data_IF_135308373388
#
_entry.id   IF_135308373388
#
_cell.length_a   1.000
_cell.length_b   1.000
_cell.length_c   1.000
_cell.angle_alpha   90.00
_cell.angle_beta   90.00
_cell.angle_gamma   90.00
#
_symmetry.space_group_name_H-M   'P 1'
#
loop_
_entity.id
_entity.type
_entity.pdbx_description
1 polymer ?
#
# COMPACT_ATOMS: atom_id res chain seq x y z
N UNK A 1 7.40 -16.93 -13.96
CA UNK A 1 7.65 -18.16 -14.22
C UNK A 1 8.38 -18.34 -12.87
N UNK A 2 8.68 -17.96 -11.74
CA UNK A 2 9.61 -18.64 -11.04
C UNK A 2 8.80 -18.06 -9.28
N UNK A 3 6.93 -17.78 -9.19
CA UNK A 3 6.25 -17.76 -8.26
C UNK A 3 5.54 -18.83 -8.24
N UNK A 4 5.40 -19.59 -8.83
CA UNK A 4 4.27 -21.00 -8.58
C UNK A 4 4.85 -22.20 -7.84
N UNK A 5 6.37 -22.03 -7.56
CA UNK A 5 6.91 -23.18 -6.57
C UNK A 5 6.74 -22.79 -5.44
N UNK A 6 6.40 -22.00 -4.66
CA UNK A 6 6.43 -21.18 -3.36
C UNK A 6 4.80 -21.34 -3.32
N UNK A 7 4.39 -21.20 -3.76
CA UNK A 7 2.49 -21.40 -3.21
C UNK A 7 2.21 -22.80 -3.55
N UNK A 8 2.91 -24.00 -3.83
CA UNK A 8 2.18 -25.14 -3.68
C UNK A 8 3.15 -25.64 -2.03
N UNK A 9 3.77 -25.02 -1.46
CA UNK A 9 4.78 -25.38 -0.28
C UNK A 9 3.07 -24.97 0.76
N UNK A 10 3.14 -23.84 0.50
CA UNK A 10 1.75 -23.06 1.49
C UNK A 10 0.58 -23.46 1.49
N UNK A 11 0.18 -24.73 0.97
CA UNK A 11 -1.40 -24.84 0.64
C UNK A 11 -0.86 -26.60 1.14
N UNK A 12 -0.07 -27.15 1.52
CA UNK A 12 0.46 -28.23 1.72
C UNK A 12 0.47 -28.37 3.18
N UNK A 13 0.98 -27.18 3.70
CA UNK A 13 1.34 -27.19 5.42
C UNK A 13 -0.14 -26.92 6.61
N UNK A 14 -0.94 -26.65 5.29
CA UNK A 14 -2.40 -26.28 6.23
C UNK A 14 -3.25 -27.24 6.59
N UNK A 15 -3.08 -28.53 5.59
CA UNK A 15 -3.91 -29.82 5.48
C UNK A 15 -3.24 -30.84 6.19
N UNK A 16 -1.87 -30.77 6.60
CA UNK A 16 -1.78 -31.56 7.76
C UNK A 16 -1.21 -31.18 8.95
N UNK A 17 -1.41 -30.16 9.35
CA UNK A 17 -1.14 -29.25 10.59
C UNK A 17 -2.16 -29.32 11.44
N UNK A 18 -3.07 -30.56 11.80
CA UNK A 18 -3.58 -30.69 13.08
C UNK A 18 -3.34 -31.27 14.27
N UNK A 19 -2.98 -30.61 15.64
CA UNK A 19 -3.80 -31.25 16.72
C UNK A 19 -3.82 -30.07 17.85
N UNK A 20 -4.43 -30.09 18.93
CA UNK A 20 -4.77 -29.12 20.04
C UNK A 20 -4.51 -28.77 21.03
N UNK A 21 -4.91 -27.74 21.68
CA UNK A 21 -4.40 -27.55 23.64
C UNK A 21 -3.25 -26.42 23.70
N UNK A 22 -3.68 -25.39 24.37
CA UNK A 22 -3.39 -25.00 25.38
C UNK A 22 -4.15 -23.38 25.82
N UNK A 23 -4.89 -23.45 26.82
CA UNK A 23 -5.43 -21.92 27.64
C UNK A 23 -4.51 -21.74 28.13
N UNK A 24 -4.17 -20.42 28.23
CA UNK A 24 -3.99 -19.87 29.17
C UNK A 24 -3.49 -18.00 29.29
N UNK A 25 -4.73 -17.58 29.67
CA UNK A 25 -4.59 -16.05 29.84
C UNK A 25 -4.25 -15.19 30.86
N UNK A 26 -3.35 -14.33 30.47
CA UNK A 26 -2.85 -12.78 31.29
C UNK A 26 -3.16 -11.77 30.95
N UNK A 27 -4.04 -11.06 31.24
CA UNK A 27 -4.29 -9.69 30.98
C UNK A 27 -2.88 -8.44 31.02
N UNK A 28 -2.40 -7.48 30.30
CA UNK A 28 -2.31 -6.45 30.70
C UNK A 28 -2.24 -4.99 29.75
N UNK A 29 -3.05 -4.48 30.65
CA UNK A 29 -4.15 -3.19 29.93
C UNK A 29 -2.74 -2.11 29.66
N UNK A 30 -3.00 -1.86 28.08
CA UNK A 30 -1.97 -0.62 27.57
C UNK A 30 -3.22 -0.10 26.15
N UNK A 31 -3.66 0.87 26.21
CA UNK A 31 -4.35 1.75 25.58
C UNK A 31 -3.72 1.31 23.89
N UNK A 32 -4.49 0.59 23.39
CA UNK A 32 -4.29 0.26 21.87
C UNK A 32 -5.43 -0.21 21.00
N UNK A 33 -5.52 -0.03 19.92
CA UNK A 33 -6.19 -0.35 18.77
C UNK A 33 -7.08 -1.67 19.02
N UNK A 34 -8.88 -1.27 18.63
CA UNK A 34 -9.62 -3.03 19.20
C UNK A 34 -8.79 -3.91 17.84
N UNK A 35 -7.78 -4.76 18.38
CA UNK A 35 -7.84 -5.85 17.40
C UNK A 35 -9.06 -6.96 17.26
N UNK A 36 -10.01 -7.46 16.51
CA UNK A 36 -10.99 -8.13 16.94
C UNK A 36 -9.98 -9.79 16.34
N UNK A 37 -10.52 -10.74 17.39
CA UNK A 37 -10.11 -12.39 17.15
C UNK A 37 -10.23 -12.54 15.98
N UNK A 38 -9.04 -13.43 15.36
CA UNK A 38 -9.28 -14.06 13.98
C UNK A 38 -10.35 -15.50 14.00
N UNK A 39 -11.70 -15.68 13.53
CA UNK A 39 -12.40 -16.35 13.17
C UNK A 39 -12.20 -17.27 11.74
N UNK A 40 -12.41 -18.53 12.32
CA UNK A 40 -12.14 -19.61 10.91
C UNK A 40 -12.65 -19.46 9.44
N UNK A 41 -14.21 -18.42 9.66
CA UNK A 41 -14.60 -17.09 9.32
C UNK A 41 -14.14 -16.49 8.66
N UNK A 42 -13.40 -15.28 9.52
CA UNK A 42 -12.56 -14.52 8.59
C UNK A 42 -11.37 -15.06 8.05
N UNK A 43 -10.49 -16.30 8.21
CA UNK A 43 -9.82 -16.95 7.65
C UNK A 43 -9.99 -17.06 6.30
N UNK A 44 -11.12 -17.48 6.03
CA UNK A 44 -11.30 -18.23 4.62
C UNK A 44 -12.04 -16.67 4.22
N UNK A 45 -12.31 -16.24 4.55
CA UNK A 45 -12.61 -14.55 3.74
C UNK A 45 -11.40 -13.81 3.93
N UNK A 46 -10.56 -13.95 4.26
CA UNK A 46 -9.36 -13.53 4.12
C UNK A 46 -8.61 -14.02 3.01
N UNK A 47 -8.45 -15.87 3.15
CA UNK A 47 -7.99 -16.18 1.72
C UNK A 47 -9.06 -15.61 0.69
N UNK A 48 -10.12 -15.71 0.26
CA UNK A 48 -10.90 -15.23 -0.60
C UNK A 48 -10.43 -14.07 -1.26
N UNK A 49 -10.33 -12.94 -0.28
CA UNK A 49 -9.68 -11.54 -0.51
C UNK A 49 -8.06 -11.69 -1.63
N UNK A 50 -7.73 -12.12 -0.45
CA UNK A 50 -6.35 -12.46 -1.20
C UNK A 50 -6.93 -13.11 -2.28
N UNK A 51 -7.14 -13.97 -3.03
CA UNK A 51 -7.34 -14.86 -4.15
C UNK A 51 -7.66 -13.59 -4.82
N UNK A 52 -8.48 -12.88 -4.99
CA UNK A 52 -9.62 -11.83 -5.35
C UNK A 52 -8.52 -10.79 -6.01
N UNK A 53 -7.67 -10.17 -4.83
CA UNK A 53 -6.64 -9.04 -5.05
C UNK A 53 -5.90 -9.76 -6.38
N UNK A 54 -5.55 -11.33 -6.23
CA UNK A 54 -4.26 -11.54 -7.00
C UNK A 54 -4.76 -11.60 -8.59
N UNK A 55 -5.93 -11.99 -8.45
CA UNK A 55 -6.69 -12.20 -9.91
C UNK A 55 -6.66 -10.70 -10.07
N UNK A 56 -7.58 -9.89 -9.68
CA UNK A 56 -7.61 -8.09 -10.18
C UNK A 56 -6.13 -7.49 -10.63
N UNK A 57 -4.96 -8.06 -9.90
CA UNK A 57 -3.79 -7.75 -10.06
C UNK A 57 -3.31 -8.09 -12.01
N UNK A 58 -3.41 -9.50 -11.59
CA UNK A 58 -2.89 -10.09 -12.54
C UNK A 58 -4.22 -9.89 -14.05
N UNK A 59 -5.17 -9.66 -13.66
CA UNK A 59 -5.91 -8.96 -14.97
C UNK A 59 -6.26 -7.59 -14.93
N UNK A 60 -4.95 -6.42 -14.02
CA UNK A 60 -5.52 -5.20 -14.51
C UNK A 60 -5.02 -4.47 -15.36
N UNK A 61 -6.03 -3.59 -15.91
CA UNK A 61 -5.97 -2.72 -17.34
C UNK A 61 -6.23 -1.66 -16.49
N UNK A 62 -4.98 -0.50 -16.52
CA UNK A 62 -4.78 0.55 -16.16
C UNK A 62 -5.33 1.50 -16.64
N UNK A 63 -5.79 1.42 -18.22
CA UNK A 63 -6.32 2.10 -19.14
C UNK A 63 -7.81 2.27 -18.73
N UNK A 64 -8.57 0.89 -18.02
CA UNK A 64 -9.72 0.91 -17.46
C UNK A 64 -9.78 1.52 -16.30
N UNK A 65 -11.03 2.70 -16.27
CA UNK A 65 -11.54 2.92 -14.82
C UNK A 65 -12.39 2.42 -13.80
N UNK A 66 -12.61 1.14 -15.04
CA UNK A 66 -13.41 0.03 -13.55
C UNK A 66 -12.62 -1.08 -13.39
N UNK A 67 -11.86 -1.63 -14.21
CA UNK A 67 -10.57 -2.54 -14.07
C UNK A 67 -9.94 -1.88 -12.70
N UNK A 68 -9.52 -0.51 -12.65
CA UNK A 68 -8.91 0.35 -11.82
C UNK A 68 -9.60 0.35 -10.38
N UNK A 69 -10.56 0.50 -10.27
CA UNK A 69 -11.84 0.78 -9.15
C UNK A 69 -11.74 -0.39 -8.79
N UNK A 70 -11.81 -1.77 -9.36
CA UNK A 70 -11.81 -3.05 -8.71
C UNK A 70 -10.79 -3.34 -8.38
N UNK A 71 -9.71 -3.29 -8.63
CA UNK A 71 -8.22 -3.44 -8.24
C UNK A 71 -7.83 -2.74 -7.07
N UNK A 72 -8.04 -1.59 -7.18
CA UNK A 72 -7.70 -0.75 -5.40
C UNK A 72 -9.13 -1.09 -4.23
N UNK A 73 -10.43 -1.53 -4.76
CA UNK A 73 -11.41 -2.22 -3.56
C UNK A 73 -10.79 -3.32 -3.31
N UNK A 74 -10.17 -4.34 -4.23
CA UNK A 74 -9.50 -5.07 -3.63
C UNK A 74 -8.51 -5.27 -3.03
N UNK A 75 -7.16 -4.08 -3.15
CA UNK A 75 -6.06 -4.13 -2.20
C UNK A 75 -6.63 -3.34 -1.12
N UNK A 76 -7.26 -2.65 -1.13
CA UNK A 76 -7.99 -2.43 0.74
C UNK A 76 -8.30 -3.23 0.96
N UNK A 77 -9.43 -4.12 0.42
CA UNK A 77 -10.06 -5.33 1.42
C UNK A 77 -8.73 -6.26 1.36
N UNK A 78 -7.95 -6.92 0.88
CA UNK A 78 -6.79 -7.73 1.08
C UNK A 78 -5.92 -6.87 2.38
N UNK A 79 -5.82 -5.56 2.41
CA UNK A 79 -4.96 -5.12 3.47
C UNK A 79 -5.78 -4.96 4.31
N UNK A 80 -7.48 -4.62 4.82
CA UNK A 80 -7.33 -5.00 6.36
C UNK A 80 -7.34 -6.38 6.98
N UNK A 81 -7.38 -7.22 5.55
CA UNK A 81 -7.43 -8.77 5.49
C UNK A 81 -6.04 -8.89 6.99
N UNK A 82 -5.19 -8.60 5.80
CA UNK A 82 -3.79 -8.55 6.53
C UNK A 82 -3.35 -7.85 7.91
N UNK A 83 -4.08 -7.19 8.20
CA UNK A 83 -3.88 -6.63 9.29
C UNK A 83 -4.38 -7.16 10.54
N UNK A 84 -5.84 -7.66 10.17
CA UNK A 84 -6.78 -8.60 10.79
C UNK A 84 -5.83 -9.94 11.24
N UNK A 85 -4.95 -10.55 10.63
CA UNK A 85 -4.13 -11.41 10.89
C UNK A 85 -3.07 -11.14 11.64
N UNK A 86 -2.26 -10.22 11.97
CA UNK A 86 -1.29 -9.56 12.58
C UNK A 86 -1.57 -9.69 13.75
N UNK A 87 -2.74 -9.17 14.11
CA UNK A 87 -3.60 -8.63 15.39
C UNK A 87 -3.60 -9.83 16.20
N UNK A 88 -3.15 -11.07 15.72
CA UNK A 88 -2.74 -12.37 16.50
C UNK A 88 -1.98 -12.11 18.18
N UNK A 89 -2.40 -12.10 18.98
CA UNK A 89 -2.51 -11.97 20.48
C UNK A 89 -1.99 -10.36 20.71
N UNK A 90 -2.54 -9.25 20.60
CA UNK A 90 -2.37 -8.02 20.23
C UNK A 90 -1.41 -7.25 19.97
N UNK A 91 -0.83 -8.13 19.07
CA UNK A 91 0.52 -7.58 18.38
C UNK A 91 -0.13 -6.30 17.66
N UNK A 92 0.47 -5.35 17.36
CA UNK A 92 0.70 -4.29 16.14
C UNK A 92 0.76 -4.98 14.99
N UNK A 93 0.37 -4.38 14.19
CA UNK A 93 0.32 -5.01 12.35
C UNK A 93 2.25 -4.44 12.02
N UNK A 94 2.59 -5.59 11.51
CA UNK A 94 3.94 -5.93 11.54
C UNK A 94 4.16 -4.62 10.58
N UNK A 95 5.42 -3.96 10.19
CA UNK A 95 5.72 -2.93 9.42
C UNK A 95 5.62 -4.03 7.67
N UNK A 96 5.39 -5.00 7.45
CA UNK A 96 4.45 -5.80 5.98
C UNK A 96 3.28 -5.03 5.55
N UNK A 97 2.47 -5.31 6.67
CA UNK A 97 1.55 -5.03 6.45
C UNK A 97 1.05 -3.58 6.57
N UNK A 98 1.98 -2.71 7.21
CA UNK A 98 1.43 -1.41 7.19
C UNK A 98 1.86 -1.09 5.82
N UNK A 99 2.95 -1.10 5.34
CA UNK A 99 3.72 -1.12 3.84
C UNK A 99 2.30 -1.20 2.94
N UNK A 100 1.78 -2.53 2.85
CA UNK A 100 0.79 -3.11 1.85
C UNK A 100 -0.54 -2.16 1.79
N UNK A 101 -0.84 -1.82 3.17
CA UNK A 101 -1.76 -1.02 3.18
C UNK A 101 -1.70 1.10 3.04
N UNK A 102 -0.68 0.92 3.36
CA UNK A 102 -0.11 2.35 2.59
C UNK A 102 0.00 2.59 0.94
N UNK A 103 0.51 1.15 0.58
CA UNK A 103 0.42 1.28 -1.10
C UNK A 103 -1.02 1.06 -1.40
N UNK A 104 -1.80 0.24 -1.24
CA UNK A 104 -3.26 0.35 -1.40
C UNK A 104 -3.76 2.00 -1.27
N UNK A 105 -3.82 2.42 -0.55
CA UNK A 105 -3.84 3.67 0.24
C UNK A 105 -3.16 5.00 -0.60
N UNK A 106 -1.96 4.81 -1.31
CA UNK A 106 -1.68 5.56 -2.33
C UNK A 106 -1.74 5.51 -3.32
N UNK A 107 -1.94 3.93 -3.89
CA UNK A 107 -2.99 3.45 -5.03
C UNK A 107 -4.53 4.35 -4.87
N UNK A 108 -5.01 4.20 -3.93
CA UNK A 108 -6.68 4.64 -3.77
C UNK A 108 -6.46 6.16 -4.26
N UNK A 109 -6.04 7.21 -3.40
CA UNK A 109 -5.45 8.21 -3.80
C UNK A 109 -5.32 8.60 -4.83
N UNK A 110 -4.06 8.14 -5.40
CA UNK A 110 -4.04 8.46 -7.15
C UNK A 110 -4.88 8.61 -7.94
N UNK A 111 -6.02 7.73 -8.01
CA UNK A 111 -6.62 6.99 -8.78
C UNK A 111 -8.08 7.53 -8.53
N UNK A 112 -7.78 8.40 -7.02
CA UNK A 112 -9.58 9.01 -6.79
C UNK A 112 -9.40 10.59 -6.89
N UNK A 113 -8.57 10.64 -5.64
CA UNK A 113 -8.42 12.20 -5.33
C UNK A 113 -7.35 13.10 -6.26
N UNK A 114 -6.44 12.54 -6.80
CA UNK A 114 -5.27 13.23 -7.88
C UNK A 114 -5.71 12.58 -9.19
N UNK A 115 -6.72 11.91 -9.59
CA UNK A 115 -6.82 11.49 -11.16
C UNK A 115 -6.65 11.98 -12.16
N UNK A 116 -7.49 13.13 -11.56
CA UNK A 116 -7.46 13.97 -13.00
C UNK A 116 -6.33 15.06 -13.04
N UNK A 117 -5.04 15.17 -12.29
CA UNK A 117 -4.57 15.87 -12.67
C UNK A 117 -3.09 14.71 -13.00
N UNK A 118 -3.01 13.44 -12.74
CA UNK A 118 -2.58 12.87 -13.62
C UNK A 118 -2.76 12.83 -15.11
N UNK A 119 -3.77 13.04 -15.03
CA UNK A 119 -4.46 12.82 -16.54
C UNK A 119 -3.66 14.37 -17.73
N UNK A 120 -3.75 15.38 -16.74
CA UNK A 120 -3.10 16.11 -17.32
C UNK A 120 -1.60 16.30 -17.37
N UNK A 121 -1.34 15.07 -16.74
CA UNK A 121 0.36 15.68 -16.79
C UNK A 121 0.63 14.65 -17.79
N UNK A 122 -0.10 13.12 -18.16
CA UNK A 122 0.00 12.50 -19.29
C UNK A 122 -0.17 13.23 -20.28
N UNK A 123 -0.99 14.07 -20.25
CA UNK A 123 -1.44 14.81 -21.62
C UNK A 123 -0.48 15.37 -21.98
N UNK A 124 0.28 16.10 -21.19
CA UNK A 124 1.22 17.18 -21.27
C UNK A 124 2.59 16.53 -22.81
N UNK A 125 2.89 17.32 -23.68
CA UNK A 125 3.63 16.87 -24.68
C UNK A 125 5.07 17.80 -25.01
N UNK A 126 6.17 17.32 -24.61
CA UNK A 126 7.02 15.72 -24.35
C UNK A 126 6.14 15.64 -23.32
N UNK A 127 6.19 14.49 -22.56
CA UNK A 127 5.80 13.94 -21.85
C UNK A 127 7.08 14.26 -20.74
N UNK A 128 6.55 15.30 -19.12
CA UNK A 128 8.05 16.03 -18.63
C UNK A 128 8.83 14.39 -18.03
N UNK A 129 10.09 14.28 -18.35
CA UNK A 129 11.16 13.46 -17.49
C UNK A 129 10.51 13.28 -16.04
N UNK A 130 10.09 14.39 -15.13
CA UNK A 130 9.63 14.16 -13.71
C UNK A 130 8.97 13.40 -13.94
N UNK A 131 7.77 13.02 -14.51
CA UNK A 131 7.15 12.78 -14.43
C UNK A 131 6.99 11.10 -14.93
N UNK A 132 7.65 10.90 -15.78
CA UNK A 132 8.37 9.24 -16.00
C UNK A 132 8.99 9.00 -15.02
N UNK A 133 10.01 9.41 -14.74
CA UNK A 133 10.78 8.62 -13.79
C UNK A 133 10.59 8.79 -12.19
N UNK A 134 9.40 9.71 -11.66
CA UNK A 134 8.63 9.69 -10.27
C UNK A 134 8.11 8.12 -9.73
N UNK A 135 8.45 7.67 -8.94
CA UNK A 135 8.43 6.43 -8.15
C UNK A 135 7.87 6.33 -7.18
N UNK A 136 6.01 6.29 -7.12
CA UNK A 136 5.49 7.19 -6.15
C UNK A 136 5.04 6.06 -5.03
N UNK A 137 5.86 4.57 -5.24
CA UNK A 137 5.86 3.73 -4.39
C UNK A 137 7.01 3.25 -4.25
N UNK A 138 8.21 3.84 -4.67
CA UNK A 138 9.76 3.31 -3.56
C UNK A 138 10.14 3.37 -2.60
N UNK A 139 9.15 4.33 -1.96
CA UNK A 139 9.29 3.74 -0.63
C UNK A 139 8.91 2.20 -0.01
N UNK A 140 8.13 2.02 -0.45
CA UNK A 140 7.19 0.16 -0.23
C UNK A 140 8.11 -0.73 -0.74
N UNK A 141 8.22 -0.75 -1.80
CA UNK A 141 9.37 -1.92 -2.54
C UNK A 141 10.75 -1.70 -2.43
N UNK A 142 11.12 -0.68 -1.86
CA UNK A 142 13.06 -0.48 -1.66
C UNK A 142 13.34 -0.50 -0.54
N UNK A 143 13.68 -1.33 0.32
CA UNK A 143 14.58 -1.49 1.65
C UNK A 143 15.91 -1.39 1.66
N UNK A 144 16.38 -1.29 0.07
CA UNK A 144 17.59 -0.91 0.39
C UNK A 144 18.30 0.39 0.03
N UNK A 145 16.95 1.67 0.24
CA UNK A 145 17.68 3.32 -0.33
C UNK A 145 17.86 3.65 1.66
N UNK A 146 18.88 4.33 1.62
CA UNK A 146 18.92 5.05 2.97
C UNK A 146 17.96 5.56 2.99
N UNK A 147 17.31 5.89 4.46
CA UNK A 147 15.85 6.90 4.68
C UNK A 147 16.43 8.55 4.03
N UNK A 148 17.77 8.78 4.60
CA UNK A 148 18.27 10.48 3.34
C UNK A 148 17.62 10.32 2.22
N UNK A 149 17.88 9.40 0.93
CA UNK A 149 17.87 9.43 -0.22
C UNK A 149 16.55 9.20 -0.62
N UNK A 150 15.40 8.65 0.07
CA UNK A 150 14.22 8.00 0.06
C UNK A 150 13.76 9.76 0.36
N UNK A 151 14.41 10.29 1.24
CA UNK A 151 13.35 11.71 1.72
C UNK A 151 13.92 12.77 0.46
N UNK A 152 15.26 13.02 0.10
CA UNK A 152 15.54 13.87 -1.00
C UNK A 152 14.70 13.15 -2.25
N UNK A 153 14.05 12.48 -2.53
CA UNK A 153 13.38 11.85 -3.58
C UNK A 153 11.72 11.62 -4.04
N UNK A 154 11.30 12.21 -2.56
CA UNK A 154 10.48 11.57 -2.19
C UNK A 154 9.01 12.07 -3.02
N UNK A 155 9.39 13.69 -3.69
CA UNK A 155 8.45 13.76 -4.85
C UNK A 155 9.33 14.22 -6.16
N UNK A 156 10.26 12.71 -6.13
CA UNK A 156 11.43 12.86 -7.43
C UNK A 156 12.16 13.31 -7.21
N UNK A 157 13.32 13.59 -8.18
CA UNK A 157 14.54 13.75 -7.95
C UNK A 157 14.45 15.34 -8.03
N UNK A 158 15.59 15.88 -7.20
CA UNK A 158 15.05 17.53 -6.92
C UNK A 158 14.03 18.10 -6.82
N UNK A 159 13.17 17.28 -6.03
CA UNK A 159 11.44 17.98 -5.66
C UNK A 159 10.75 18.24 -7.17
N UNK A 160 11.13 17.35 -8.05
CA UNK A 160 10.50 18.26 -9.45
C UNK A 160 9.48 18.14 -9.76
N UNK A 161 8.33 16.91 -8.56
CA UNK A 161 7.01 16.65 -8.76
C UNK A 161 6.06 17.65 -8.16
N UNK A 162 6.75 18.83 -7.04
CA UNK A 162 5.70 19.24 -6.56
C UNK A 162 5.72 20.58 -7.52
N UNK A 163 6.59 20.90 -8.14
CA UNK A 163 6.76 21.89 -9.21
C UNK A 163 5.66 21.93 -10.52
N UNK A 164 6.22 20.45 -11.20
CA UNK A 164 5.43 20.06 -12.12
C UNK A 164 3.52 19.80 -11.77
N UNK A 165 3.46 19.81 -11.07
CA UNK A 165 2.24 19.83 -10.02
C UNK A 165 1.52 21.06 -10.06
N UNK A 166 2.31 21.51 -9.12
CA UNK A 166 1.51 23.37 -8.79
C UNK A 166 1.33 23.89 -10.31
N UNK A 167 2.50 23.87 -11.66
CA UNK A 167 2.41 24.34 -12.66
C UNK A 167 0.96 23.99 -13.48
N UNK A 168 1.12 22.62 -13.50
CA UNK A 168 -0.08 21.66 -14.10
C UNK A 168 -1.40 21.75 -14.03
N UNK A 169 -1.59 21.51 -12.86
CA UNK A 169 -3.06 21.20 -11.56
C UNK A 169 -3.19 21.76 -10.69
N UNK A 170 -2.26 23.13 -9.94
CA UNK A 170 -2.53 23.95 -9.06
C UNK A 170 -1.92 23.66 -8.00
N UNK A 171 -1.87 24.70 -6.92
CA UNK A 171 -1.34 24.29 -5.79
C UNK A 171 -1.84 23.34 -4.72
N UNK A 172 -3.43 23.63 -4.80
CA UNK A 172 -4.06 22.83 -4.17
C UNK A 172 -4.00 20.99 -4.21
N UNK A 173 -3.46 20.77 -5.79
CA UNK A 173 -3.14 19.50 -5.99
C UNK A 173 -2.11 18.69 -5.71
N UNK A 174 -0.94 20.13 -5.40
CA UNK A 174 0.70 20.26 -4.95
C UNK A 174 0.11 19.58 -3.23
N UNK A 175 -0.30 20.49 -2.68
CA UNK A 175 -0.72 20.16 -1.58
C UNK A 175 -1.13 18.20 -1.26
N UNK A 176 -2.32 18.32 -2.27
CA UNK A 176 -3.15 17.07 -1.68
C UNK A 176 -1.72 15.79 -2.05
N UNK A 177 -1.13 15.98 -3.27
CA UNK A 177 0.39 14.87 -3.38
C UNK A 177 1.31 15.12 -1.89
N UNK A 178 1.76 16.21 -1.49
CA UNK A 178 2.32 16.24 -0.51
C UNK A 178 2.05 15.81 1.11
N UNK A 179 0.29 16.08 1.67
CA UNK A 179 -0.52 15.76 2.27
C UNK A 179 -0.19 13.57 2.42
N UNK A 180 -0.81 13.34 0.83
CA UNK A 180 -0.27 11.95 1.14
C UNK A 180 0.93 11.28 1.21
N UNK A 181 2.11 12.53 1.28
CA UNK A 181 3.21 11.52 1.33
C UNK A 181 3.43 11.54 2.80
N UNK A 182 2.93 12.63 3.58
CA UNK A 182 3.41 13.22 5.11
C UNK A 182 2.87 12.23 5.65
N UNK A 183 1.56 11.21 5.02
CA UNK A 183 0.86 10.34 5.72
C UNK A 183 1.44 9.03 5.85
N UNK A 184 2.23 8.50 4.43
CA UNK A 184 3.26 7.13 4.65
C UNK A 184 4.18 7.26 5.94
N UNK A 185 4.07 6.17 6.26
CA UNK A 185 5.38 6.10 7.37
C UNK A 185 6.46 6.14 6.87
N UNK A 186 7.00 5.59 5.45
CA UNK A 186 8.13 5.83 5.14
C UNK A 186 8.40 7.08 4.92
N UNK A 187 7.61 8.31 4.77
CA UNK A 187 8.09 9.70 4.65
C UNK A 187 7.73 10.49 5.71
N UNK A 188 7.31 10.17 6.92
CA UNK A 188 6.66 10.87 7.97
C UNK A 188 7.51 11.11 8.38
N UNK A 189 8.81 10.64 8.67
CA UNK A 189 10.43 11.38 8.88
C UNK A 189 11.25 12.45 8.48
N UNK A 190 10.62 12.38 7.07
CA UNK A 190 11.11 13.35 6.10
C UNK A 190 10.56 14.82 6.48
N UNK A 191 11.67 15.78 6.42
CA UNK A 191 11.43 17.31 6.40
C UNK A 191 10.77 17.62 5.48
N UNK A 192 9.68 18.16 5.03
CA UNK A 192 9.07 18.43 4.25
C UNK A 192 8.78 20.39 4.13
N UNK A 193 9.38 20.72 4.86
CA UNK A 193 9.92 22.29 4.88
C UNK A 193 10.90 22.45 3.87
N UNK A 194 11.76 21.43 3.42
CA UNK A 194 12.71 21.72 2.51
C UNK A 194 12.14 21.43 0.68
N UNK A 195 10.72 21.34 0.61
CA UNK A 195 10.27 21.23 -0.66
C UNK A 195 9.67 22.56 -0.76
#
# INVERSE_FOLDING_TARGET
MRCYTILGAFLLAIVYGSSPNSETSIIESGTGTNCTELTFKKFFVCLYRFGDFMTKMYFLDVKSPNSMNKFKTSCLSMADCTESFECQNNKEPTDSSKKVRESCETLNFLGTDFITCLTKLEELKPAPECYKTWGPFDGFIIKDKLPDELCKNMVGKDNCMKKLVSETCGEEDSQKLLNMLKNTTEYRHCDFSKL
#
